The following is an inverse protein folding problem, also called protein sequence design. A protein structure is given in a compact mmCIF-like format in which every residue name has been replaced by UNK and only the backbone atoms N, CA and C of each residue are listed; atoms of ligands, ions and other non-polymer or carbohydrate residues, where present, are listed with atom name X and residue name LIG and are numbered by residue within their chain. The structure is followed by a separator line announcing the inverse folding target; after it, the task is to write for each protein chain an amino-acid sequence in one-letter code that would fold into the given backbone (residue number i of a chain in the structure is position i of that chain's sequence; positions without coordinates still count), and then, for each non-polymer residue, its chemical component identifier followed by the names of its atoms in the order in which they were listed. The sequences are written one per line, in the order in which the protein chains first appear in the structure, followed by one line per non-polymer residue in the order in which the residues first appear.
data_IF_869639938335
#
_entry.id   IF_869639938335
#
_cell.length_a   1.000
_cell.length_b   1.000
_cell.length_c   1.000
_cell.angle_alpha   90.00
_cell.angle_beta   90.00
_cell.angle_gamma   90.00
#
_symmetry.space_group_name_H-M   'P 1'
#
loop_
_entity.id
_entity.type
_entity.pdbx_description
1 polymer ?
#
# COMPACT_ATOMS: atom_id res chain seq x y z
N UNK A 1 -36.19 34.09 -17.11
CA UNK A 1 -35.47 33.84 -17.53
C UNK A 1 -34.88 32.66 -16.40
N UNK A 2 -34.65 31.40 -16.80
CA UNK A 2 -34.56 30.23 -16.16
C UNK A 2 -32.95 30.40 -15.84
N UNK A 3 -32.68 30.50 -14.75
CA UNK A 3 -31.40 30.00 -14.39
C UNK A 3 -31.18 28.53 -14.30
N UNK A 4 -31.13 27.87 -15.35
CA UNK A 4 -30.63 26.61 -14.85
C UNK A 4 -29.39 26.33 -14.43
N UNK A 5 -29.55 26.27 -12.69
CA UNK A 5 -28.46 25.85 -12.09
C UNK A 5 -28.18 24.30 -12.84
N UNK A 6 -27.07 24.22 -13.50
CA UNK A 6 -26.87 22.72 -13.22
C UNK A 6 -26.17 22.34 -12.39
N UNK A 7 -27.37 21.81 -12.03
CA UNK A 7 -26.43 20.90 -10.48
C UNK A 7 -25.54 20.46 -11.61
N UNK A 8 -24.55 20.32 -11.47
CA UNK A 8 -23.49 19.65 -11.58
C UNK A 8 -23.41 18.37 -10.13
N UNK A 9 -24.36 17.73 -10.28
CA UNK A 9 -23.96 16.56 -8.87
C UNK A 9 -22.78 15.91 -9.45
N UNK A 10 -21.70 16.80 -8.80
CA UNK A 10 -20.79 16.02 -8.87
C UNK A 10 -21.17 14.64 -8.17
N UNK A 11 -21.19 13.52 -8.51
CA UNK A 11 -21.00 12.01 -8.06
C UNK A 11 -20.25 11.34 -7.95
N UNK A 12 -19.55 12.26 -6.06
CA UNK A 12 -18.79 11.79 -5.74
C UNK A 12 -18.74 10.68 -5.15
N UNK A 13 -18.49 9.42 -5.93
CA UNK A 13 -18.74 8.36 -4.95
C UNK A 13 -18.37 7.94 -4.04
N UNK A 14 -18.77 8.20 -2.69
CA UNK A 14 -17.70 8.02 -1.32
C UNK A 14 -17.59 6.44 -1.51
N UNK A 15 -16.24 6.08 -1.47
CA UNK A 15 -16.10 4.88 -1.66
C UNK A 15 -15.09 4.22 -2.42
N UNK A 16 -14.87 5.18 -3.16
CA UNK A 16 -13.52 4.71 -3.82
C UNK A 16 -12.54 4.96 -2.75
N UNK A 17 -11.87 4.20 -1.73
CA UNK A 17 -11.05 4.19 -0.79
C UNK A 17 -10.05 3.69 -1.89
N UNK A 18 -9.45 4.94 -2.65
CA UNK A 18 -8.46 4.55 -3.56
C UNK A 18 -7.31 4.30 -2.73
N UNK A 19 -6.33 3.44 -3.14
CA UNK A 19 -5.34 3.01 -2.62
C UNK A 19 -4.04 4.82 -2.77
N UNK A 20 -3.68 4.76 -1.17
CA UNK A 20 -2.94 6.22 -1.89
C UNK A 20 -1.36 5.71 -2.13
N UNK A 21 -0.89 6.15 -3.55
CA UNK A 21 0.34 5.69 -3.83
C UNK A 21 1.52 7.08 -3.23
N UNK A 22 2.40 6.48 -2.74
CA UNK A 22 3.04 7.35 -2.16
C UNK A 22 4.79 7.27 -2.90
N UNK A 23 5.55 8.15 -3.21
CA UNK A 23 7.20 8.30 -3.66
C UNK A 23 7.99 8.06 -2.74
N UNK A 24 8.50 6.79 -2.66
CA UNK A 24 9.70 7.42 -1.53
C UNK A 24 10.81 7.32 -1.61
N UNK A 25 11.65 7.62 -0.98
CA UNK A 25 12.95 8.44 -1.45
C UNK A 25 14.03 7.23 -1.04
N UNK A 26 15.16 6.63 -2.13
CA UNK A 26 16.21 5.83 -1.86
C UNK A 26 17.42 6.40 -1.36
N UNK A 27 17.71 6.18 -0.20
CA UNK A 27 19.06 6.08 0.27
C UNK A 27 19.66 5.33 0.83
N UNK A 28 21.44 4.97 0.10
CA UNK A 28 21.31 3.58 0.05
C UNK A 28 21.05 2.49 0.01
N UNK A 29 20.42 1.45 1.15
CA UNK A 29 19.88 0.55 1.26
C UNK A 29 18.44 0.71 1.69
N UNK A 30 17.98 2.10 2.00
CA UNK A 30 16.78 2.31 2.91
C UNK A 30 15.70 3.13 1.93
N UNK A 31 14.42 2.79 1.83
CA UNK A 31 13.44 3.08 1.33
C UNK A 31 12.85 3.94 2.31
N UNK A 32 12.82 5.20 2.02
CA UNK A 32 11.80 6.32 3.22
C UNK A 32 10.73 6.44 2.93
N UNK A 33 10.03 6.90 3.78
CA UNK A 33 8.54 7.88 3.70
C UNK A 33 8.26 8.34 5.13
N UNK A 34 7.00 9.48 5.00
CA UNK A 34 6.37 9.78 5.98
C UNK A 34 5.83 9.35 7.01
N UNK A 35 5.74 9.24 8.29
CA UNK A 35 4.44 8.85 9.08
C UNK A 35 3.08 9.51 8.31
N UNK A 36 3.38 10.71 8.22
CA UNK A 36 2.23 11.68 7.78
C UNK A 36 1.67 11.11 6.61
N UNK A 37 2.12 10.39 5.91
CA UNK A 37 1.48 10.08 4.15
C UNK A 37 0.76 8.83 5.00
N UNK A 38 0.47 8.69 5.84
CA UNK A 38 -0.53 7.32 6.50
C UNK A 38 -1.54 8.42 6.89
N UNK A 39 -1.85 9.62 6.76
CA UNK A 39 -2.59 10.79 7.41
C UNK A 39 -3.53 10.54 6.40
N UNK A 40 -4.79 10.86 5.94
CA UNK A 40 -5.95 11.20 5.48
C UNK A 40 -6.19 12.92 5.62
N UNK A 41 -7.40 13.08 4.89
CA UNK A 41 -8.01 14.77 5.32
C UNK A 41 -8.14 15.30 6.32
N UNK A 42 -9.00 14.28 7.15
CA UNK A 42 -9.58 13.92 8.32
C UNK A 42 -8.43 13.88 9.56
N UNK A 43 -7.42 13.75 9.18
CA UNK A 43 -6.03 13.51 10.25
C UNK A 43 -6.48 11.90 10.82
N UNK A 44 -6.95 11.45 10.45
CA UNK A 44 -7.29 9.50 10.69
C UNK A 44 -6.19 8.78 10.20
N UNK A 45 -5.54 7.65 10.70
CA UNK A 45 -4.36 6.79 10.12
C UNK A 45 -5.22 5.82 8.74
N UNK A 46 -4.39 6.03 7.71
CA UNK A 46 -4.32 4.67 6.72
C UNK A 46 -4.51 3.63 6.92
N UNK A 47 -4.72 2.37 6.95
CA UNK A 47 -4.54 0.73 7.27
C UNK A 47 -2.93 0.85 6.35
N UNK A 48 -2.74 1.31 5.25
CA UNK A 48 -1.57 1.32 4.00
C UNK A 48 -1.67 1.78 3.42
N UNK A 49 -0.47 2.45 2.59
CA UNK A 49 -0.48 2.76 1.24
C UNK A 49 0.38 2.26 0.32
N UNK A 50 0.74 2.38 -0.58
CA UNK A 50 1.41 1.72 -1.82
C UNK A 50 2.77 2.73 -1.96
N UNK A 51 3.96 2.29 -1.64
CA UNK A 51 5.64 3.04 -1.82
C UNK A 51 5.91 2.27 -3.55
N UNK A 52 6.37 3.79 -3.74
CA UNK A 52 6.65 3.47 -5.17
C UNK A 52 8.25 4.45 -5.43
N UNK A 53 8.98 3.82 -6.55
CA UNK A 53 9.84 4.48 -6.83
C UNK A 53 10.41 4.00 -8.18
N UNK A 54 11.42 4.89 -9.12
CA UNK A 54 11.59 4.14 -10.34
C UNK A 54 12.09 3.37 -10.42
N UNK A 55 13.34 3.36 -9.52
CA UNK A 55 14.38 2.21 -9.29
C UNK A 55 13.91 0.63 -8.50
N UNK A 56 12.69 0.63 -8.30
CA UNK A 56 11.93 -0.71 -7.62
C UNK A 56 11.02 -1.16 -8.84
N UNK A 57 11.50 -2.37 -9.22
CA UNK A 57 10.40 -3.26 -10.32
C UNK A 57 9.31 -3.16 -9.94
N UNK A 58 8.78 -3.79 -8.63
CA UNK A 58 7.55 -3.47 -7.80
C UNK A 58 7.36 -2.74 -6.56
N UNK A 59 6.15 -2.58 -6.49
CA UNK A 59 5.61 -1.19 -5.50
C UNK A 59 5.68 -2.34 -4.14
N UNK A 60 5.99 -1.74 -3.13
CA UNK A 60 5.64 -1.83 -1.61
C UNK A 60 4.28 -1.36 -1.26
N UNK A 61 3.83 -2.43 -0.60
CA UNK A 61 2.76 -1.62 0.31
C UNK A 61 2.98 -1.91 2.15
N UNK A 62 2.98 -0.55 2.60
CA UNK A 62 3.27 -0.54 3.99
C UNK A 62 2.14 -0.77 4.71
N UNK A 63 1.74 -1.47 5.70
CA UNK A 63 0.64 -1.98 6.60
C UNK A 63 0.91 -1.12 7.74
N UNK A 64 -0.37 -0.34 8.72
CA UNK A 64 0.08 -0.25 9.61
C UNK A 64 -0.95 -0.92 10.59
N UNK A 65 -0.20 -1.28 10.90
CA UNK A 65 -0.78 -2.75 12.06
C UNK A 65 -1.44 -2.04 13.83
N UNK A 66 -0.16 -1.29 13.84
CA UNK A 66 -0.47 -0.41 15.10
C UNK A 66 0.46 0.69 14.66
N UNK A 67 0.38 1.72 16.16
CA UNK A 67 0.97 2.73 16.11
C UNK A 67 2.47 2.75 16.21
N UNK A 68 3.29 1.61 16.71
CA UNK A 68 4.28 1.74 16.32
C UNK A 68 4.85 0.50 15.20
N UNK A 69 4.22 -0.29 14.93
CA UNK A 69 4.04 -1.69 13.97
C UNK A 69 3.62 -1.59 12.72
N UNK A 70 4.98 -1.64 11.82
CA UNK A 70 4.14 -1.20 9.90
C UNK A 70 4.91 -2.85 9.48
N UNK A 71 4.21 -3.11 8.76
CA UNK A 71 4.85 -4.16 7.97
C UNK A 71 5.11 -3.79 6.04
N UNK A 72 5.95 -4.63 5.77
CA UNK A 72 6.40 -3.77 4.12
C UNK A 72 6.36 -5.07 3.56
N UNK A 73 5.88 -5.18 2.60
CA UNK A 73 5.50 -6.03 1.45
C UNK A 73 6.12 -5.86 0.08
N UNK A 74 6.87 -6.52 -0.73
CA UNK A 74 7.01 -6.34 -1.94
C UNK A 74 5.13 -7.01 -2.77
N UNK A 75 4.54 -6.02 -3.52
CA UNK A 75 4.08 -6.64 -3.86
C UNK A 75 3.80 -7.15 -5.77
N UNK A 76 4.56 -8.44 -5.18
CA UNK A 76 4.69 -9.29 -6.33
C UNK A 76 4.36 -11.01 -5.57
N UNK A 77 2.99 -11.48 -6.80
CA UNK A 77 2.79 -12.78 -6.49
C UNK A 77 3.79 -13.73 -6.72
N UNK A 78 4.06 -15.04 -5.47
CA UNK A 78 4.97 -15.37 -4.99
C UNK A 78 5.01 -16.82 -5.96
N UNK A 79 3.06 -16.65 -7.35
CA UNK A 79 3.42 -17.91 -7.81
C UNK A 79 3.70 -17.88 -9.24
N UNK A 80 3.57 -16.63 -9.40
CA UNK A 80 4.09 -15.95 -11.34
C UNK A 80 4.60 -15.15 -11.32
N UNK A 81 4.74 -14.22 -10.05
CA UNK A 81 5.81 -12.57 -10.48
C UNK A 81 4.44 -11.68 -10.56
N UNK A 82 3.22 -11.95 -11.15
CA UNK A 82 2.21 -10.76 -11.33
C UNK A 82 2.40 -9.47 -10.29
N UNK A 83 2.11 -8.26 -10.61
CA UNK A 83 2.08 -7.47 -9.59
C UNK A 83 0.73 -7.59 -8.60
N UNK A 84 0.77 -7.73 -7.15
CA UNK A 84 -0.46 -7.64 -6.27
C UNK A 84 -1.30 -6.37 -6.46
N UNK A 85 -2.64 -6.64 -5.94
CA UNK A 85 -3.41 -5.20 -6.13
C UNK A 85 -4.05 -5.34 -4.10
N UNK A 86 -4.03 -4.27 -3.41
CA UNK A 86 -3.89 -4.51 -1.83
C UNK A 86 -5.68 -4.09 -2.03
N UNK A 87 -6.62 -4.54 -1.10
CA UNK A 87 -7.83 -4.51 -0.90
C UNK A 87 -7.63 -4.47 0.95
N UNK A 88 -8.46 -3.17 1.48
CA UNK A 88 -8.26 -2.74 2.82
C UNK A 88 -6.96 -3.69 3.43
N UNK A 89 -7.03 -4.65 3.90
CA UNK A 89 -5.85 -5.71 5.02
C UNK A 89 -5.58 -6.93 4.63
N UNK A 90 -5.94 -6.95 2.80
CA UNK A 90 -5.23 -8.01 2.03
C UNK A 90 -4.77 -7.96 0.65
N UNK A 91 -3.86 -8.78 0.43
CA UNK A 91 -3.35 -8.20 -1.27
C UNK A 91 -4.17 -9.84 -2.03
N UNK A 92 -4.11 -9.25 -3.66
CA UNK A 92 -5.02 -10.07 -4.28
C UNK A 92 -3.98 -10.42 -5.57
N UNK A 93 -3.58 -11.16 -5.99
CA UNK A 93 -3.10 -11.65 -7.49
C UNK A 93 -4.48 -11.34 -8.56
N UNK A 94 -4.42 -10.64 -9.50
CA UNK A 94 -5.25 -10.52 -10.72
C UNK A 94 -5.39 -11.35 -11.25
N UNK A 95 -4.35 -12.13 -11.77
CA UNK A 95 -4.11 -13.06 -12.61
C UNK A 95 -5.08 -14.43 -12.30
N UNK A 96 -4.29 -15.09 -11.20
CA UNK A 96 -4.78 -16.36 -10.90
C UNK A 96 -5.98 -16.35 -9.63
N UNK A 97 -5.60 -15.17 -8.83
CA UNK A 97 -7.01 -14.84 -7.26
C UNK A 97 -5.69 -15.53 -6.23
N UNK A 98 -4.69 -15.74 -6.22
CA UNK A 98 -3.72 -15.66 -4.66
C UNK A 98 -3.97 -14.57 -3.98
N UNK A 99 -4.43 -15.46 -2.29
CA UNK A 99 -4.75 -13.96 -1.82
C UNK A 99 -3.52 -13.97 -0.76
N UNK A 100 -3.10 -12.69 -0.02
CA UNK A 100 -2.16 -12.79 0.87
C UNK A 100 -2.65 -12.21 2.15
N UNK A 101 -2.61 -12.13 3.64
CA UNK A 101 -2.40 -11.50 4.86
C UNK A 101 -1.97 -9.99 4.78
N UNK A 102 -2.11 -9.10 5.22
CA UNK A 102 -1.18 -8.22 5.81
C UNK A 102 0.01 -8.55 6.39
N UNK A 103 0.31 -9.27 6.53
CA UNK A 103 1.37 -10.06 7.01
C UNK A 103 2.29 -10.74 5.74
N UNK A 104 1.59 -10.83 4.95
CA UNK A 104 2.61 -11.83 4.18
C UNK A 104 2.31 -13.22 3.38
N UNK A 105 1.65 -13.52 4.46
CA UNK A 105 1.27 -15.17 4.41
C UNK A 105 -0.49 -15.50 3.49
N UNK A 106 0.02 -16.38 3.03
CA UNK A 106 -0.78 -17.29 2.09
C UNK A 106 -2.47 -17.87 2.71
N UNK A 107 -3.44 -16.31 2.09
CA UNK A 107 -4.42 -16.91 1.75
C UNK A 107 -5.33 -18.04 1.68
N UNK A 108 -5.13 -17.76 -0.06
CA UNK A 108 -5.61 -18.49 -0.93
C UNK A 108 -4.76 -18.74 -1.95
N UNK A 109 -4.43 -19.77 -2.37
CA UNK A 109 -4.10 -20.00 -3.62
C UNK A 109 -4.37 -19.90 -4.77
N UNK A 110 -3.44 -20.07 -6.09
CA UNK A 110 -2.28 -21.07 -6.61
C UNK A 110 -1.35 -20.89 -5.76
N UNK A 111 -0.72 -19.25 -5.20
CA UNK A 111 0.69 -19.16 -4.18
C UNK A 111 0.50 -19.86 -3.16
N UNK A 112 2.02 -20.32 -2.67
CA UNK A 112 2.11 -21.43 -1.26
C UNK A 112 3.44 -21.08 -0.99
N UNK A 113 3.48 -19.77 -1.27
CA UNK A 113 4.96 -19.14 -0.56
C UNK A 113 4.38 -17.92 -0.37
N UNK A 114 4.97 -17.63 1.35
CA UNK A 114 4.74 -15.69 1.76
C UNK A 114 5.50 -14.76 0.94
N UNK A 115 4.27 -13.49 0.95
CA UNK A 115 5.50 -12.66 0.13
C UNK A 115 6.70 -12.02 0.76
N UNK A 116 7.55 -11.69 0.03
CA UNK A 116 8.62 -10.75 0.90
C UNK A 116 8.59 -9.61 1.33
N UNK A 117 9.06 -10.10 3.05
CA UNK A 117 8.74 -8.90 3.59
C UNK A 117 10.28 -7.65 3.78
N UNK A 118 9.97 -6.49 4.41
CA UNK A 118 11.37 -5.94 4.82
C UNK A 118 11.25 -5.19 5.88
N UNK A 119 11.83 -5.16 6.63
CA UNK A 119 12.16 -4.67 7.91
C UNK A 119 12.04 -3.25 7.50
N UNK A 120 10.96 -2.51 8.65
CA UNK A 120 11.08 -1.08 9.45
C UNK A 120 11.04 -0.66 10.54
N UNK A 121 11.90 0.51 10.30
CA UNK A 121 12.68 0.92 11.27
C UNK A 121 11.74 2.44 11.39
N UNK A 122 11.55 2.72 12.30
CA UNK A 122 10.44 4.04 12.70
C UNK A 122 11.38 5.27 13.37
N UNK A 123 11.69 5.95 12.83
CA UNK A 123 12.91 6.96 12.79
C UNK A 123 12.20 8.48 13.48
N UNK A 124 11.61 8.65 15.16
CA UNK A 124 10.46 9.66 14.57
C UNK A 124 9.73 9.88 13.97
N UNK A 125 9.65 10.80 13.01
CA UNK A 125 8.30 10.65 11.85
C UNK A 125 8.82 10.02 10.73
N UNK A 126 9.64 9.06 10.54
CA UNK A 126 10.50 8.93 9.44
C UNK A 126 10.16 7.63 9.06
N UNK A 127 9.46 6.99 8.38
CA UNK A 127 9.97 5.34 8.55
C UNK A 127 10.40 4.65 7.11
N UNK A 128 11.42 3.98 7.69
CA UNK A 128 12.95 3.27 6.55
C UNK A 128 12.57 1.94 6.63
N UNK A 129 12.43 1.47 5.42
CA UNK A 129 12.13 0.27 4.96
C UNK A 129 13.96 -0.32 4.56
N UNK A 130 14.23 -1.53 5.18
CA UNK A 130 15.36 -1.99 4.43
C UNK A 130 15.00 -2.59 3.53
N UNK A 131 15.51 -2.43 1.99
CA UNK A 131 15.39 -3.44 1.18
C UNK A 131 16.93 -3.92 1.14
N UNK A 132 18.02 -4.55 1.97
CA UNK A 132 19.06 -5.42 1.87
C UNK A 132 18.76 -6.42 1.68
#
# INVERSE_FOLDING_TARGET
MGCLGVLASSMFLPGCSGTRYVTGNIQGSFLSIKEDDFLNEDHDYLKHVVVQNDALQYPIVVFRLSTDNYKALLMKCTHQGTELQVFGDRLQCPAHGSEFTNTGSVQNGPADTELRSFPVIKELKTLKIDLS
#
